data_IF_054069132614
#
_entry.id   IF_054069132614
#
_cell.length_a   1.000
_cell.length_b   1.000
_cell.length_c   1.000
_cell.angle_alpha   90.00
_cell.angle_beta   90.00
_cell.angle_gamma   90.00
#
_symmetry.space_group_name_H-M   'P 1'
#
loop_
_entity.id
_entity.type
_entity.pdbx_description
1 polymer ?
#
# COMPACT_ATOMS: atom_id res chain seq x y z
N UNK A 1 6.32 14.17 -0.48
CA UNK A 1 6.59 12.85 -1.90
C UNK A 1 5.22 12.29 -2.11
N UNK A 2 4.93 12.39 -3.13
CA UNK A 2 3.76 11.97 -4.20
C UNK A 2 4.14 11.03 -4.91
N UNK A 3 3.44 9.97 -4.73
CA UNK A 3 3.01 8.80 -5.44
C UNK A 3 1.52 8.35 -5.57
N UNK A 4 1.83 7.75 -6.77
CA UNK A 4 -0.17 7.41 -7.80
C UNK A 4 -0.17 7.02 -8.66
N UNK A 5 -1.17 6.50 -9.21
CA UNK A 5 -1.57 5.98 -10.65
C UNK A 5 -0.67 7.10 -11.46
N UNK A 6 0.17 7.19 -12.45
CA UNK A 6 0.48 7.89 -13.43
C UNK A 6 1.86 8.79 -13.25
N UNK A 7 2.27 8.57 -11.74
CA UNK A 7 3.78 8.69 -11.75
C UNK A 7 5.09 8.23 -12.09
N UNK A 8 5.35 9.08 -12.51
CA UNK A 8 7.39 8.59 -12.68
C UNK A 8 7.90 8.64 -11.60
N UNK A 9 7.82 9.46 -10.99
CA UNK A 9 9.11 9.93 -9.47
C UNK A 9 7.86 10.76 -8.74
N UNK A 10 8.97 10.59 -7.53
CA UNK A 10 7.94 10.88 -6.58
C UNK A 10 8.31 12.56 -5.98
N UNK A 11 9.16 13.31 -7.33
CA UNK A 11 9.51 14.07 -7.02
C UNK A 11 9.30 14.76 -8.40
N UNK A 12 8.15 15.70 -8.54
CA UNK A 12 7.29 16.20 -9.99
C UNK A 12 8.37 16.86 -10.69
N UNK A 13 9.36 18.07 -9.76
CA UNK A 13 10.35 18.60 -10.68
C UNK A 13 11.55 18.24 -11.14
N UNK A 14 11.69 17.06 -10.81
CA UNK A 14 12.92 15.91 -11.14
C UNK A 14 12.43 15.21 -12.18
N UNK A 15 11.18 15.07 -12.73
CA UNK A 15 10.18 14.02 -13.86
C UNK A 15 10.11 15.36 -14.77
N UNK A 16 10.07 16.41 -14.53
CA UNK A 16 9.44 17.55 -15.43
C UNK A 16 11.18 17.79 -15.90
N UNK A 17 12.15 17.96 -15.25
CA UNK A 17 13.03 17.76 -15.84
C UNK A 17 13.93 16.38 -16.86
N UNK A 18 13.45 15.49 -16.69
CA UNK A 18 14.10 14.50 -17.59
C UNK A 18 14.72 13.46 -16.68
N UNK A 19 14.84 13.88 -15.03
CA UNK A 19 15.81 13.34 -14.19
C UNK A 19 14.86 12.18 -13.42
N UNK A 20 14.43 11.63 -13.47
CA UNK A 20 13.31 10.37 -12.89
C UNK A 20 13.86 9.46 -12.53
N UNK A 21 13.87 9.57 -11.04
CA UNK A 21 14.99 7.84 -10.21
C UNK A 21 14.03 6.68 -11.61
N UNK A 22 14.86 6.02 -10.89
CA UNK A 22 14.74 4.48 -11.55
C UNK A 22 13.93 3.65 -9.93
N UNK A 23 13.18 2.68 -10.42
CA UNK A 23 12.05 1.91 -9.56
C UNK A 23 13.07 1.77 -8.41
N UNK A 24 13.80 1.46 -8.13
CA UNK A 24 15.28 1.22 -6.99
C UNK A 24 14.97 2.07 -5.99
N UNK A 25 15.17 3.71 -6.43
CA UNK A 25 15.43 4.74 -6.03
C UNK A 25 14.10 5.07 -5.62
N UNK A 26 12.62 5.06 -6.15
CA UNK A 26 11.80 5.14 -6.28
C UNK A 26 11.12 4.77 -4.67
N UNK A 27 11.58 3.16 -4.72
CA UNK A 27 11.63 2.45 -3.61
C UNK A 27 11.96 2.73 -1.87
N UNK A 28 13.37 3.13 -2.63
CA UNK A 28 14.08 4.04 -1.00
C UNK A 28 13.31 5.15 -0.75
N UNK A 29 13.07 5.83 -1.57
CA UNK A 29 12.34 7.11 -1.05
C UNK A 29 10.73 6.84 -0.29
N UNK A 30 10.39 5.78 -0.82
CA UNK A 30 8.65 4.96 -0.28
C UNK A 30 9.53 4.86 1.08
N UNK A 31 10.57 3.85 0.91
CA UNK A 31 10.31 3.42 2.21
C UNK A 31 11.13 4.62 3.43
N UNK A 32 11.75 5.18 3.14
CA UNK A 32 12.40 6.60 3.95
C UNK A 32 11.15 7.02 4.47
N UNK A 33 10.13 7.32 3.45
CA UNK A 33 9.17 8.33 4.04
C UNK A 33 8.05 7.62 4.66
N UNK A 34 7.67 6.10 4.21
CA UNK A 34 6.93 5.11 5.39
C UNK A 34 7.32 5.29 7.02
N UNK A 35 9.05 4.91 6.88
CA UNK A 35 9.59 4.82 8.23
C UNK A 35 9.31 6.32 8.77
N UNK A 36 9.80 7.40 8.28
CA UNK A 36 9.74 8.60 9.12
C UNK A 36 8.34 9.10 9.12
N UNK A 37 6.69 8.68 9.10
CA UNK A 37 5.58 8.51 9.59
C UNK A 37 4.97 7.67 10.28
N UNK A 38 6.13 5.98 10.20
CA UNK A 38 5.71 5.12 11.18
C UNK A 38 6.31 5.91 12.26
N UNK A 39 7.47 6.55 12.51
CA UNK A 39 7.67 7.47 13.81
C UNK A 39 7.16 8.53 14.35
N UNK A 40 6.76 9.24 13.23
CA UNK A 40 6.36 10.67 13.83
C UNK A 40 4.49 11.06 13.48
N UNK A 41 3.96 10.37 12.34
CA UNK A 41 2.54 10.50 12.22
C UNK A 41 2.56 9.26 11.34
N UNK A 42 2.12 8.46 12.27
CA UNK A 42 1.48 7.01 12.36
C UNK A 42 -0.10 7.45 11.48
N UNK A 43 -0.38 7.57 11.79
CA UNK A 43 -2.09 8.39 11.18
C UNK A 43 -2.25 8.30 9.82
N UNK A 44 -1.02 9.26 9.83
CA UNK A 44 -0.91 9.63 7.84
C UNK A 44 -0.27 8.15 7.34
N UNK A 45 0.47 7.49 7.76
CA UNK A 45 1.18 6.56 7.27
C UNK A 45 0.16 5.69 6.14
N UNK A 46 -1.25 5.39 7.10
CA UNK A 46 -1.82 4.37 6.27
C UNK A 46 -2.27 5.28 5.29
N UNK A 47 -3.11 6.46 4.64
CA UNK A 47 -3.10 6.95 3.48
C UNK A 47 -1.91 7.13 2.82
N UNK A 48 -0.56 7.17 2.88
CA UNK A 48 0.43 7.17 2.25
C UNK A 48 0.38 6.08 1.75
N UNK A 49 0.79 5.07 2.44
CA UNK A 49 0.74 3.32 1.64
C UNK A 49 -0.77 3.36 0.74
N UNK A 50 -1.95 3.08 0.90
CA UNK A 50 -2.83 3.65 0.08
C UNK A 50 -2.49 3.95 -1.65
N UNK A 51 -1.56 5.29 -1.41
CA UNK A 51 -0.80 5.71 -2.64
C UNK A 51 0.07 4.82 -3.16
N UNK A 52 0.69 3.89 -2.58
CA UNK A 52 2.02 3.76 -3.14
C UNK A 52 1.26 1.87 -3.70
N UNK A 53 0.05 1.40 -3.35
CA UNK A 53 -0.12 0.01 -3.84
C UNK A 53 -0.87 -0.08 -4.85
N UNK A 54 -1.20 0.92 -5.71
CA UNK A 54 -1.08 1.02 -7.10
C UNK A 54 -0.09 1.43 -7.98
N UNK A 55 0.95 1.57 -7.40
CA UNK A 55 2.49 1.80 -8.12
C UNK A 55 3.61 0.83 -7.94
N UNK A 56 3.51 0.33 -6.89
CA UNK A 56 4.68 -0.60 -6.50
C UNK A 56 4.17 -2.16 -6.14
N UNK A 57 4.97 -3.25 -6.56
CA UNK A 57 4.44 -4.51 -5.92
C UNK A 57 4.22 -5.07 -4.40
N UNK A 58 2.83 -5.43 -4.36
CA UNK A 58 2.57 -5.62 -2.54
C UNK A 58 3.32 -6.30 -1.72
N UNK A 59 4.31 -7.48 -2.61
CA UNK A 59 5.52 -8.57 -1.99
C UNK A 59 5.93 -7.50 -1.38
N UNK A 60 6.87 -6.13 -2.39
CA UNK A 60 8.14 -5.39 -2.16
C UNK A 60 7.77 -4.54 -0.62
N UNK A 61 6.38 -4.02 -0.94
CA UNK A 61 6.27 -2.87 0.38
C UNK A 61 5.97 -3.45 1.56
N UNK A 62 5.55 -5.19 1.50
CA UNK A 62 5.13 -6.27 2.72
C UNK A 62 6.46 -6.05 3.19
N UNK A 63 7.46 -6.69 2.36
CA UNK A 63 8.89 -6.77 3.23
C UNK A 63 9.06 -5.21 4.05
N UNK A 64 9.66 -4.12 3.25
CA UNK A 64 9.20 -3.36 3.65
C UNK A 64 8.60 -2.80 5.36
N UNK A 65 7.45 -3.01 4.94
CA UNK A 65 6.50 -3.21 6.37
C UNK A 65 7.13 -3.84 7.40
N UNK A 66 7.49 -5.43 7.09
CA UNK A 66 8.07 -6.04 7.92
C UNK A 66 9.48 -5.43 9.00
N UNK A 67 10.14 -5.14 8.02
CA UNK A 67 11.48 -4.19 8.53
C UNK A 67 11.36 -3.05 9.05
N UNK A 68 10.22 -2.06 8.28
CA UNK A 68 10.27 -0.89 9.32
C UNK A 68 8.90 -0.64 10.50
N UNK A 69 8.63 -2.11 11.10
CA UNK A 69 7.75 -2.26 12.22
C UNK A 69 6.29 -1.95 12.15
N UNK A 70 5.77 -1.56 10.60
CA UNK A 70 4.37 -1.49 10.66
C UNK A 70 3.75 -1.96 9.46
N UNK A 71 3.68 -3.58 9.85
CA UNK A 71 3.08 -4.37 9.08
C UNK A 71 1.22 -4.75 9.39
N UNK A 72 0.89 -4.08 10.32
CA UNK A 72 -0.47 -3.93 10.88
C UNK A 72 -0.72 -2.57 10.33
N UNK A 73 -0.57 -1.68 9.95
CA UNK A 73 -0.59 -0.58 9.40
C UNK A 73 -0.78 -0.37 7.87
N UNK A 74 0.34 -1.45 7.39
CA UNK A 74 0.21 -1.88 6.25
C UNK A 74 -0.96 -2.90 5.61
N UNK A 75 -0.96 -3.76 6.58
CA UNK A 75 -2.26 -5.01 6.14
C UNK A 75 -3.54 -4.47 6.23
N UNK A 76 -3.50 -3.06 6.73
CA UNK A 76 -5.16 -2.11 6.99
C UNK A 76 -4.81 -1.26 5.60
N UNK A 77 -4.65 -0.84 5.22
CA UNK A 77 -3.87 -0.12 3.84
C UNK A 77 -4.44 -1.13 2.47
N UNK A 78 -3.68 -1.94 2.55
CA UNK A 78 -3.79 -3.41 1.60
C UNK A 78 -5.49 -3.80 1.45
N UNK A 79 -5.68 -3.60 3.02
CA UNK A 79 -6.97 -4.60 3.04
C UNK A 79 -8.63 -3.11 2.09
N UNK A 80 -8.21 -1.92 2.77
CA UNK A 80 -8.65 -0.96 2.14
C UNK A 80 -8.71 -1.18 0.27
N UNK A 81 -7.14 -0.99 -0.10
CA UNK A 81 -7.41 -0.61 -1.80
C UNK A 81 -7.40 -2.18 -2.13
N UNK A 82 -7.59 -3.60 -1.31
CA UNK A 82 -8.23 -4.65 -2.02
C UNK A 82 -9.75 -4.07 -2.31
N UNK A 83 -10.33 -3.88 -1.57
CA UNK A 83 -11.87 -3.43 -1.68
C UNK A 83 -12.55 -2.07 -2.35
N UNK A 84 -11.42 -1.46 -3.05
CA UNK A 84 -11.56 -0.64 -3.81
C UNK A 84 -11.40 -1.05 -5.47
N UNK A 85 -10.91 -2.35 -5.41
CA UNK A 85 -10.71 -2.64 -6.58
C UNK A 85 -12.12 -3.33 -7.49
N UNK A 86 -12.35 -2.96 -8.87
CA UNK A 86 -13.56 -2.83 -9.14
C UNK A 86 -14.07 -4.29 -9.64
N UNK A 87 -13.20 -5.34 -9.89
CA UNK A 87 -14.03 -6.23 -10.36
C UNK A 87 -13.60 -7.68 -9.05
N UNK A 88 -14.61 -8.49 -9.14
CA UNK A 88 -14.44 -9.22 -8.13
C UNK A 88 -13.29 -10.33 -8.34
N UNK A 89 -12.86 -10.54 -9.47
CA UNK A 89 -11.46 -11.37 -9.62
C UNK A 89 -10.06 -10.38 -9.51
N UNK A 90 -10.06 -9.13 -9.98
CA UNK A 90 -9.00 -8.60 -9.15
C UNK A 90 -8.85 -8.71 -7.79
N UNK A 91 -9.91 -8.08 -7.13
CA UNK A 91 -10.53 -8.68 -5.49
C UNK A 91 -9.45 -9.99 -5.05
N UNK A 92 -10.21 -10.64 -5.87
CA UNK A 92 -9.54 -12.39 -5.07
C UNK A 92 -8.11 -12.37 -5.71
N UNK A 93 -7.64 -12.14 -6.80
CA UNK A 93 -6.06 -12.11 -7.34
C UNK A 93 -5.24 -11.45 -6.45
N UNK A 94 -5.98 -10.13 -5.99
CA UNK A 94 -4.93 -9.33 -5.14
C UNK A 94 -4.77 -10.12 -3.44
N UNK A 95 -6.26 -10.20 -3.26
CA UNK A 95 -5.79 -11.14 -1.68
C UNK A 95 -5.35 -12.35 -2.03
N UNK A 96 -5.64 -13.19 -2.58
CA UNK A 96 -5.09 -14.29 -2.61
C UNK A 96 -3.12 -14.36 -2.65
N UNK A 97 -2.91 -13.20 -3.53
CA UNK A 97 -1.55 -12.94 -4.27
C UNK A 97 -1.16 -12.25 -2.83
N UNK A 98 -1.41 -11.86 -2.04
CA UNK A 98 -0.81 -10.71 -0.61
C UNK A 98 -0.85 -12.39 0.51
N UNK A 99 -2.24 -12.85 0.79
CA UNK A 99 -2.21 -13.60 1.79
C UNK A 99 -1.07 -15.06 1.58
N UNK A 100 -0.35 -15.11 0.27
CA UNK A 100 -0.05 -16.00 0.15
C UNK A 100 1.42 -15.73 0.82
N UNK A 101 2.18 -14.57 1.43
CA UNK A 101 2.89 -13.94 1.82
C UNK A 101 3.01 -14.02 3.29
N UNK A 102 1.29 -13.50 3.96
CA UNK A 102 0.90 -13.67 5.21
C UNK A 102 1.07 -14.89 5.84
N UNK A 103 1.05 -14.30 7.29
CA UNK A 103 1.04 -15.36 8.63
C UNK A 103 -0.93 -15.93 8.49
N UNK A 104 -0.89 -17.07 9.31
CA UNK A 104 -2.56 -17.24 9.46
C UNK A 104 -3.38 -16.13 10.19
N UNK A 105 -2.81 -15.85 11.20
CA UNK A 105 -3.41 -14.58 11.87
C UNK A 105 -3.17 -13.23 11.20
N UNK A 106 -2.48 -12.67 10.29
CA UNK A 106 -2.19 -11.73 9.46
C UNK A 106 -3.50 -12.12 8.23
N UNK A 107 -3.21 -13.09 7.86
CA UNK A 107 -4.27 -13.20 7.02
C UNK A 107 -5.38 -12.93 7.52
N UNK A 108 -5.60 -13.39 8.31
CA UNK A 108 -7.87 -13.38 8.85
C UNK A 108 -7.76 -12.04 9.55
N UNK A 109 -6.36 -11.10 9.68
CA UNK A 109 -7.17 -10.01 10.19
C UNK A 109 -7.28 -9.26 9.03
N UNK A 110 -5.98 -9.42 7.54
CA UNK A 110 -6.49 -8.87 6.33
C UNK A 110 -7.78 -9.22 5.62
N UNK A 111 -8.50 -10.49 5.91
CA UNK A 111 -9.97 -10.63 5.90
C UNK A 111 -11.01 -9.91 6.33
N UNK A 112 -10.91 -10.09 7.78
CA UNK A 112 -11.81 -9.23 8.30
C UNK A 112 -11.70 -7.47 8.08
N UNK A 113 -10.53 -7.22 8.06
CA UNK A 113 -10.61 -5.44 7.56
C UNK A 113 -10.93 -5.58 5.72
N UNK A 114 -10.86 -6.59 4.88
CA UNK A 114 -11.63 -6.12 3.79
C UNK A 114 -13.02 -6.37 3.94
N UNK A 115 -13.68 -7.17 4.59
CA UNK A 115 -14.74 -7.68 4.68
C UNK A 115 -15.54 -6.25 5.36
N UNK A 116 -14.67 -6.05 6.09
CA UNK A 116 -15.45 -4.46 6.84
C UNK A 116 -15.50 -3.00 5.87
N UNK A 117 -14.51 -2.88 4.97
CA UNK A 117 -14.08 -1.36 4.23
C UNK A 117 -15.13 -2.21 2.90
N UNK A 118 -15.14 -3.47 2.65
CA UNK A 118 -15.78 -3.77 1.56
C UNK A 118 -17.34 -3.31 2.19
N UNK A 119 -18.43 -3.77 2.92
CA UNK A 119 -19.39 -3.44 3.72
C UNK A 119 -19.57 -1.84 3.37
N UNK A 120 -18.51 -1.20 4.20
CA UNK A 120 -18.47 0.21 4.19
C UNK A 120 -18.90 0.55 2.87
N UNK A 121 -18.10 0.23 2.23
CA UNK A 121 -18.25 1.34 0.67
C UNK A 121 -19.68 0.75 -0.14
N UNK A 122 -20.13 0.15 0.52
CA UNK A 122 -21.96 -0.76 -0.04
C UNK A 122 -22.85 -0.27 0.48
N UNK A 123 -22.56 -0.31 1.57
CA UNK A 123 -23.43 0.34 2.86
C UNK A 123 -24.10 1.59 2.57
N UNK A 124 -23.46 2.17 2.16
CA UNK A 124 -23.66 3.86 1.68
C UNK A 124 -24.84 3.80 0.23
N UNK A 125 -26.30 3.72 2.03
CA UNK A 125 -27.24 4.05 0.77
C UNK A 125 -27.69 5.14 1.59
#
# INVERSE_FOLDING_TARGET
MQFGTGFVCCNKYRAKAGLSCDLDAQLECASIECARLAAHAPDRLHHFLTTLLPVFPPDVLLVQARQGGYIDTFIAAAACYCAVLRTLDERRAFFHFLAGYLSADQSARFKTLHESEWKRLRNKV
#
